data_IF_450684624869
#
_entry.id   IF_450684624869
#
_cell.length_a   1.000
_cell.length_b   1.000
_cell.length_c   1.000
_cell.angle_alpha   90.00
_cell.angle_beta   90.00
_cell.angle_gamma   90.00
#
_symmetry.space_group_name_H-M   'P 1'
#
loop_
_entity.id
_entity.type
_entity.pdbx_description
1 polymer ?
#
# COMPACT_ATOMS: atom_id res chain seq x y z
N UNK A 1 -0.09 20.33 -6.07
CA UNK A 1 -0.82 19.36 -7.27
C UNK A 1 -2.00 20.63 -8.34
N UNK A 2 -2.89 21.49 -7.96
CA UNK A 2 -3.79 22.35 -7.85
C UNK A 2 -2.84 23.45 -8.53
N UNK A 3 -1.65 23.91 -8.29
CA UNK A 3 -1.08 24.57 -8.34
C UNK A 3 -0.11 24.52 -9.82
N UNK A 4 0.33 23.07 -9.82
CA UNK A 4 0.93 22.55 -10.47
C UNK A 4 0.07 22.55 -11.86
N UNK A 5 -0.95 21.79 -11.93
CA UNK A 5 -1.72 22.36 -13.18
C UNK A 5 -1.97 23.62 -13.98
N UNK A 6 -2.22 24.44 -12.70
CA UNK A 6 -2.21 25.82 -13.58
C UNK A 6 -0.71 25.88 -14.63
N UNK A 7 0.01 26.15 -13.58
CA UNK A 7 1.37 26.05 -14.39
C UNK A 7 1.69 25.48 -15.57
N UNK A 8 1.78 23.91 -15.32
CA UNK A 8 1.47 23.01 -16.34
C UNK A 8 0.49 22.82 -17.32
N UNK A 9 -0.40 23.95 -17.50
CA UNK A 9 -1.53 23.11 -18.17
C UNK A 9 -0.99 23.21 -19.97
N UNK A 10 -0.35 23.63 -20.05
CA UNK A 10 0.15 23.14 -21.42
C UNK A 10 0.73 22.14 -21.92
N UNK A 11 1.21 21.63 -20.88
CA UNK A 11 1.86 20.16 -20.81
C UNK A 11 1.03 18.95 -20.56
N UNK A 12 0.47 19.05 -19.78
CA UNK A 12 -0.44 18.06 -19.02
C UNK A 12 -1.83 17.93 -20.06
N UNK A 13 -2.19 16.15 -20.24
CA UNK A 13 -2.72 16.00 -21.33
C UNK A 13 -4.36 15.15 -20.30
N UNK A 14 -3.98 14.97 -18.97
CA UNK A 14 -5.31 15.12 -18.25
C UNK A 14 -4.37 14.39 -16.99
N UNK A 15 -4.93 13.38 -16.03
CA UNK A 15 -4.87 13.08 -14.57
C UNK A 15 -4.94 11.34 -14.44
N UNK A 16 -4.14 10.42 -13.77
CA UNK A 16 -4.32 9.16 -13.70
C UNK A 16 -4.80 8.73 -12.06
N UNK A 17 -5.66 7.98 -11.87
CA UNK A 17 -5.90 7.84 -10.68
C UNK A 17 -4.65 6.77 -10.25
N UNK A 18 -3.48 6.52 -9.58
CA UNK A 18 -2.78 5.88 -8.57
C UNK A 18 -3.22 5.25 -7.75
N UNK A 19 -3.63 4.02 -7.60
CA UNK A 19 -3.55 3.62 -6.18
C UNK A 19 -2.36 2.81 -5.25
N UNK A 20 -2.52 2.97 -4.31
CA UNK A 20 -1.57 2.58 -3.05
C UNK A 20 -1.68 0.91 -3.30
N UNK A 21 -0.88 0.33 -4.05
CA UNK A 21 -0.87 -1.28 -3.57
C UNK A 21 -0.10 -1.97 -2.71
N UNK A 22 -1.74 -1.82 -1.61
CA UNK A 22 -1.31 -2.50 -0.37
C UNK A 22 -2.02 -3.66 -0.21
N UNK A 23 -2.08 -4.65 0.46
CA UNK A 23 -3.63 -5.50 0.62
C UNK A 23 -4.46 -5.28 1.66
N UNK A 24 -4.06 -4.10 2.47
CA UNK A 24 -4.79 -3.01 3.40
C UNK A 24 -6.07 -1.98 2.55
N UNK A 25 -5.59 -1.87 1.26
CA UNK A 25 -6.59 -1.39 0.25
C UNK A 25 -7.61 -1.90 0.34
N UNK A 26 -8.86 -0.98 0.24
CA UNK A 26 -9.90 -1.79 -0.21
C UNK A 26 -10.29 -1.60 -1.35
N UNK A 27 -11.16 -3.09 -1.93
CA UNK A 27 -11.59 -3.29 -3.26
C UNK A 27 -11.98 -2.07 -4.25
N UNK A 28 -12.96 -1.30 -3.37
CA UNK A 28 -13.65 -0.30 -4.38
C UNK A 28 -12.71 0.64 -4.76
N UNK A 29 -11.06 0.74 -4.22
CA UNK A 29 -10.45 1.64 -4.78
C UNK A 29 -9.10 0.87 -5.65
N UNK A 30 -9.04 -0.14 -5.68
CA UNK A 30 -7.86 -1.07 -6.25
C UNK A 30 -8.86 -1.04 -7.88
N UNK A 31 -10.11 -1.05 -8.12
CA UNK A 31 -10.62 -0.88 -9.16
C UNK A 31 -10.83 0.25 -9.96
N UNK A 32 -10.44 1.03 -9.55
CA UNK A 32 -10.20 2.62 -10.19
C UNK A 32 -9.21 2.47 -10.47
N UNK A 33 -8.06 1.72 -10.54
CA UNK A 33 -6.17 2.16 -10.99
C UNK A 33 -6.47 2.56 -12.29
N UNK A 34 -5.83 3.35 -12.36
CA UNK A 34 -5.51 3.91 -13.99
C UNK A 34 -7.01 4.88 -14.32
N UNK A 35 -7.94 5.04 -13.57
CA UNK A 35 -8.53 5.73 -13.97
C UNK A 35 -8.20 6.86 -14.42
N UNK A 36 -8.56 7.58 -16.24
CA UNK A 36 -8.06 8.71 -16.23
C UNK A 36 -9.37 9.81 -16.58
N UNK A 37 -8.66 10.86 -16.80
CA UNK A 37 -9.12 12.12 -16.66
C UNK A 37 -8.94 13.59 -17.47
N UNK A 38 -9.44 13.08 -18.67
CA UNK A 38 -9.16 14.32 -19.70
C UNK A 38 -9.13 15.95 -19.23
N UNK A 39 -8.00 16.30 -19.63
CA UNK A 39 -7.90 17.76 -19.29
C UNK A 39 -6.62 18.83 -18.38
N UNK A 40 -6.61 19.25 -18.68
CA UNK A 40 -5.62 19.82 -17.95
C UNK A 40 -5.89 20.40 -16.43
N UNK A 41 -7.00 20.59 -16.09
CA UNK A 41 -7.99 20.87 -14.98
C UNK A 41 -7.79 19.73 -13.77
N UNK A 42 -7.08 20.02 -12.44
CA UNK A 42 -7.07 19.07 -11.40
C UNK A 42 -8.68 18.42 -10.82
N UNK A 43 -8.50 17.13 -11.18
CA UNK A 43 -10.13 16.57 -10.36
C UNK A 43 -10.81 17.44 -9.44
N UNK A 44 -11.71 17.70 -9.54
CA UNK A 44 -12.49 18.24 -8.35
C UNK A 44 -12.43 16.93 -7.39
N UNK A 45 -12.71 15.87 -8.06
CA UNK A 45 -13.31 14.88 -6.53
C UNK A 45 -12.18 14.21 -5.42
N UNK A 46 -12.75 14.64 -4.58
CA UNK A 46 -11.99 14.42 -3.45
C UNK A 46 -11.62 12.86 -3.39
N UNK A 47 -9.88 12.60 -3.00
CA UNK A 47 -9.96 11.05 -3.04
C UNK A 47 -8.60 10.64 -1.50
N UNK A 48 -9.33 9.38 -0.83
CA UNK A 48 -8.45 9.34 0.09
C UNK A 48 -6.74 8.90 0.06
N UNK A 49 -5.86 10.32 0.89
CA UNK A 49 -4.87 10.20 0.78
C UNK A 49 -3.90 8.96 1.11
N UNK A 50 -4.51 7.58 1.83
CA UNK A 50 -4.05 6.76 2.35
C UNK A 50 -4.38 5.08 1.27
N UNK A 51 -5.35 5.83 0.18
CA UNK A 51 -5.35 4.90 -1.03
C UNK A 51 -5.52 5.41 -2.24
N UNK A 52 -5.37 6.55 -2.19
CA UNK A 52 -5.22 6.82 -3.70
C UNK A 52 -4.44 8.09 -4.02
N UNK A 53 -4.48 9.14 -5.13
CA UNK A 53 -3.22 9.84 -5.64
C UNK A 53 -4.19 10.13 -7.02
N UNK A 54 -4.69 11.19 -7.27
CA UNK A 54 -4.27 12.11 -8.71
C UNK A 54 -2.59 11.95 -9.03
N UNK A 55 -2.18 12.07 -9.74
CA UNK A 55 -0.85 12.37 -10.62
C UNK A 55 -1.66 12.94 -12.27
N UNK A 56 -0.54 13.60 -12.65
CA UNK A 56 -0.43 14.42 -13.73
C UNK A 56 0.04 13.20 -15.17
N UNK A 57 -0.80 13.32 -15.94
CA UNK A 57 -0.32 12.39 -17.41
C UNK A 57 0.41 13.28 -18.37
N UNK A 58 1.73 13.74 -18.45
CA UNK A 58 1.91 14.96 -19.57
C UNK A 58 1.64 14.12 -21.36
N UNK A 59 1.46 15.21 -21.78
CA UNK A 59 1.50 15.13 -23.56
C UNK A 59 2.79 14.03 -23.64
N UNK A 60 3.06 13.51 -24.93
CA UNK A 60 4.05 12.91 -25.40
C UNK A 60 4.71 13.95 -26.14
N UNK A 61 6.03 13.66 -26.12
CA UNK A 61 7.14 14.53 -27.18
C UNK A 61 6.70 14.49 -28.55
N UNK A 62 6.07 13.71 -29.06
CA UNK A 62 5.40 13.98 -30.39
C UNK A 62 4.07 14.83 -30.41
N UNK A 63 3.16 14.87 -29.45
CA UNK A 63 1.92 15.50 -28.93
C UNK A 63 2.43 17.03 -28.65
N UNK A 64 3.89 17.09 -28.93
CA UNK A 64 4.38 18.67 -28.47
C UNK A 64 5.41 18.90 -29.43
N UNK A 65 5.41 18.12 -30.38
CA UNK A 65 6.37 18.95 -31.60
C UNK A 65 7.42 17.67 -31.58
N UNK A 66 7.78 17.12 -30.70
CA UNK A 66 9.09 16.61 -30.57
C UNK A 66 9.77 15.45 -31.41
N UNK A 67 10.32 15.32 -31.99
CA UNK A 67 10.87 13.75 -32.50
C UNK A 67 11.65 12.36 -31.55
N UNK A 68 11.48 12.84 -30.07
CA UNK A 68 11.83 12.06 -29.26
C UNK A 68 11.28 11.13 -28.67
N UNK A 69 11.96 10.37 -28.48
CA UNK A 69 11.02 9.02 -28.12
C UNK A 69 10.68 8.91 -26.60
N UNK A 70 9.36 8.20 -26.10
CA UNK A 70 9.00 8.48 -25.04
C UNK A 70 9.87 7.20 -23.95
N UNK A 71 10.36 7.78 -22.66
CA UNK A 71 11.07 6.67 -22.03
C UNK A 71 9.70 5.08 -21.92
N UNK A 72 10.31 4.05 -21.98
CA UNK A 72 9.68 2.90 -21.27
C UNK A 72 8.93 3.43 -20.34
N UNK A 73 8.19 2.47 -20.13
CA UNK A 73 7.32 2.06 -19.00
C UNK A 73 8.15 1.90 -17.41
N UNK A 74 7.74 2.63 -16.41
CA UNK A 74 8.38 2.21 -15.18
C UNK A 74 7.84 1.36 -14.34
N UNK A 75 8.68 1.57 -13.37
CA UNK A 75 8.47 0.49 -11.80
C UNK A 75 7.96 1.21 -10.94
N UNK A 76 7.09 0.92 -9.79
CA UNK A 76 6.52 1.78 -8.61
C UNK A 76 6.51 0.79 -7.67
N UNK A 77 6.81 1.44 -6.43
CA UNK A 77 6.63 0.99 -5.43
C UNK A 77 5.73 0.28 -4.62
N UNK A 78 5.31 -1.20 -3.84
CA UNK A 78 4.33 -1.81 -3.44
C UNK A 78 4.94 -2.22 -2.36
N UNK A 79 3.34 -2.87 -1.73
CA UNK A 79 3.74 -3.54 0.02
C UNK A 79 4.86 -4.90 -0.86
N UNK A 80 4.98 -5.40 -1.83
CA UNK A 80 5.49 -6.49 -2.13
C UNK A 80 6.78 -6.09 -2.46
N UNK A 81 7.56 -5.05 -2.57
CA UNK A 81 8.46 -4.39 -3.61
C UNK A 81 8.39 -3.80 -4.81
N UNK A 82 9.69 -3.56 -5.70
CA UNK A 82 9.07 -3.07 -6.76
C UNK A 82 8.13 -4.38 -8.07
N UNK A 83 6.87 -3.15 -8.59
CA UNK A 83 5.98 -4.03 -9.40
C UNK A 83 6.13 -3.17 -10.75
N UNK A 84 5.03 -3.36 -11.92
CA UNK A 84 4.89 -2.80 -12.55
C UNK A 84 3.78 -1.06 -12.63
N UNK A 85 4.16 -0.40 -13.22
CA UNK A 85 3.35 0.98 -12.60
C UNK A 85 1.99 0.41 -13.17
N UNK A 86 1.37 -0.45 -14.01
CA UNK A 86 -0.37 -1.10 -13.58
C UNK A 86 -0.30 -1.45 -12.79
N UNK A 87 0.38 -2.09 -11.89
CA UNK A 87 0.49 -3.06 -10.96
C UNK A 87 0.69 -4.45 -11.56
N UNK A 88 0.97 -4.62 -12.56
CA UNK A 88 1.32 -6.04 -13.46
C UNK A 88 0.43 -7.26 -12.57
N UNK A 89 0.80 -8.70 -12.26
CA UNK A 89 0.04 -9.61 -11.29
C UNK A 89 -0.11 -9.53 -10.05
N UNK A 90 0.41 -8.30 -9.08
CA UNK A 90 0.09 -7.69 -7.79
C UNK A 90 -1.60 -7.36 -7.92
N UNK A 91 -1.90 -6.36 -8.62
CA UNK A 91 -3.03 -5.53 -8.69
C UNK A 91 -4.17 -6.70 -8.72
N UNK A 92 -4.20 -7.93 -9.83
CA UNK A 92 -5.27 -8.60 -10.07
C UNK A 92 -5.55 -9.68 -8.54
N UNK A 93 -4.13 -9.90 -8.12
CA UNK A 93 -3.97 -10.79 -6.90
C UNK A 93 -4.69 -10.00 -5.56
N UNK A 94 -4.30 -9.03 -5.27
CA UNK A 94 -4.87 -7.70 -4.73
C UNK A 94 -6.30 -7.41 -4.71
N UNK A 95 -6.98 -7.25 -5.87
CA UNK A 95 -8.34 -7.85 -6.31
C UNK A 95 -9.03 -9.02 -5.66
N UNK A 96 -8.63 -10.06 -6.23
CA UNK A 96 -9.20 -11.37 -5.98
C UNK A 96 -8.98 -11.93 -4.27
N UNK A 97 -8.03 -10.82 -3.56
CA UNK A 97 -7.82 -11.52 -2.24
C UNK A 97 -8.66 -10.31 -1.70
N UNK A 98 -9.23 -9.00 -1.89
CA UNK A 98 -10.59 -8.07 -1.02
C UNK A 98 -11.23 -8.62 -1.56
N UNK A 99 -11.96 -9.30 -3.04
CA UNK A 99 -13.46 -10.02 -3.22
C UNK A 99 -13.49 -10.68 -2.11
N UNK A 100 -12.21 -12.14 -1.79
CA UNK A 100 -12.82 -13.09 -0.44
C UNK A 100 -13.28 -12.74 0.71
N UNK A 101 -12.34 -11.22 1.06
CA UNK A 101 -12.44 -10.76 2.43
C UNK A 101 -13.58 -9.66 2.68
N UNK A 102 -13.50 -8.79 1.89
CA UNK A 102 -14.59 -8.18 1.38
C UNK A 102 -16.08 -8.37 1.72
N UNK A 103 -16.11 -10.01 0.84
CA UNK A 103 -17.78 -10.04 0.33
C UNK A 103 -17.51 -11.56 1.10
N UNK A 104 -17.28 -12.09 2.33
CA UNK A 104 -17.73 -13.15 2.44
C UNK A 104 -19.24 -14.05 2.78
N UNK A 105 -20.16 -13.43 2.81
CA UNK A 105 -21.55 -14.22 2.08
C UNK A 105 -21.67 -14.30 0.83
N UNK A 106 -21.22 -13.46 -0.07
CA UNK A 106 -21.10 -13.54 -1.19
C UNK A 106 -20.04 -14.77 -2.17
N UNK A 107 -19.20 -15.37 -1.80
CA UNK A 107 -18.23 -15.90 -1.83
C UNK A 107 -18.54 -16.79 -2.95
N UNK A 108 -17.96 -17.22 -4.38
CA UNK A 108 -18.01 -17.64 -5.42
C UNK A 108 -17.90 -19.40 -4.80
N UNK A 109 -18.02 -20.59 -5.23
CA UNK A 109 -17.89 -21.67 -4.78
C UNK A 109 -16.35 -22.36 -5.41
N UNK A 110 -15.28 -21.41 -4.92
CA UNK A 110 -13.94 -21.77 -5.68
C UNK A 110 -13.18 -20.60 -6.03
N UNK A 111 -13.64 -19.73 -4.72
CA UNK A 111 -12.81 -18.06 -4.61
C UNK A 111 -12.23 -18.39 -3.05
N UNK A 112 -11.56 -19.29 -2.80
CA UNK A 112 -10.36 -19.63 -1.80
C UNK A 112 -9.69 -18.94 -1.25
N UNK A 113 -8.44 -18.47 -0.43
CA UNK A 113 -7.72 -18.02 0.20
C UNK A 113 -6.37 -19.53 -0.08
N UNK A 114 -6.63 -20.34 -0.21
CA UNK A 114 -5.86 -21.45 -0.79
C UNK A 114 -5.46 -21.49 -2.28
N UNK A 115 -6.48 -21.24 -3.01
CA UNK A 115 -6.92 -21.10 -4.53
C UNK A 115 -5.80 -19.97 -5.09
N UNK A 116 -5.67 -19.19 -4.63
CA UNK A 116 -5.34 -17.94 -4.67
C UNK A 116 -3.89 -18.19 -4.28
N UNK A 117 -3.45 -18.26 -2.97
CA UNK A 117 -2.13 -18.85 -3.08
C UNK A 117 -1.47 -20.19 -4.34
N UNK A 118 -2.23 -20.80 -5.05
CA UNK A 118 -2.01 -21.85 -5.88
C UNK A 118 -1.71 -20.69 -7.45
N UNK A 119 -2.65 -19.93 -7.61
CA UNK A 119 -2.61 -18.97 -8.96
C UNK A 119 -0.99 -17.84 -8.49
N UNK A 120 -1.44 -17.80 -7.31
CA UNK A 120 0.09 -16.82 -6.70
C UNK A 120 1.02 -17.10 -6.08
N UNK A 121 1.65 -18.63 -6.25
CA UNK A 121 2.46 -18.93 -4.72
C UNK A 121 3.29 -17.61 -4.69
N UNK A 122 4.04 -16.30 -5.36
CA UNK A 122 4.64 -15.81 -4.97
C UNK A 122 4.49 -14.34 -3.77
N UNK A 123 2.98 -14.20 -3.77
CA UNK A 123 2.04 -13.14 -2.62
C UNK A 123 1.86 -14.10 -1.80
N UNK A 124 1.92 -15.66 -1.41
CA UNK A 124 1.78 -16.54 -0.67
C UNK A 124 1.61 -15.58 1.06
N UNK A 125 2.72 -15.19 1.13
CA UNK A 125 2.91 -14.46 2.52
C UNK A 125 2.28 -13.61 2.83
N UNK A 126 1.42 -12.78 1.78
CA UNK A 126 0.51 -11.74 2.26
C UNK A 126 -1.28 -12.05 2.54
N UNK A 127 -1.48 -13.60 2.29
CA UNK A 127 -2.76 -14.23 2.51
C UNK A 127 -2.16 -14.38 3.81
N UNK A 128 -0.94 -14.97 4.53
CA UNK A 128 -0.37 -15.76 5.83
C UNK A 128 -0.77 -14.73 7.09
N UNK A 129 -0.85 -14.81 8.02
CA UNK A 129 -1.27 -14.01 9.31
C UNK A 129 0.55 -14.04 9.33
N UNK A 130 1.06 -13.51 10.11
CA UNK A 130 2.30 -13.25 10.28
C UNK A 130 2.02 -13.63 11.83
N UNK A 131 3.16 -14.70 12.02
CA UNK A 131 3.06 -15.44 13.84
C UNK A 131 3.16 -13.60 14.49
N UNK A 132 2.23 -13.52 15.58
CA UNK A 132 2.57 -12.70 16.22
C UNK A 132 3.73 -13.17 17.06
N UNK A 133 4.72 -12.08 17.50
CA UNK A 133 5.50 -12.32 18.07
C UNK A 133 5.35 -12.56 19.43
N UNK A 134 4.66 -13.28 20.42
CA UNK A 134 4.50 -13.61 21.42
C UNK A 134 5.68 -12.44 22.58
N UNK A 135 5.24 -11.35 22.73
CA UNK A 135 6.47 -10.42 23.37
C UNK A 135 6.33 -11.70 24.56
N UNK A 136 7.52 -12.38 24.85
CA UNK A 136 7.90 -13.03 26.10
C UNK A 136 7.96 -12.15 27.12
N UNK A 137 6.28 -12.58 28.33
CA UNK A 137 6.58 -11.78 29.72
C UNK A 137 7.63 -11.77 30.57
N UNK A 138 8.67 -10.59 30.19
CA UNK A 138 9.56 -10.54 31.64
C UNK A 138 8.88 -11.08 33.17
N UNK A 139 8.80 -11.91 33.27
CA UNK A 139 8.29 -12.40 34.69
C UNK A 139 9.15 -11.50 35.77
N UNK A 140 8.74 -10.89 37.14
CA UNK A 140 9.52 -10.11 37.57
C UNK A 140 9.90 -10.78 38.50
N UNK A 141 11.07 -11.04 38.41
CA UNK A 141 12.08 -11.48 39.73
C UNK A 141 12.38 -10.44 40.54
N UNK A 142 11.84 -11.26 41.26
CA UNK A 142 12.50 -11.16 43.13
C UNK A 142 13.73 -10.75 43.17
N UNK A 143 13.76 -8.83 44.03
CA UNK A 143 14.67 -8.28 44.39
C UNK A 143 14.51 -7.99 45.84
N UNK A 144 14.67 -8.81 47.09
CA UNK A 144 14.60 -8.78 48.35
C UNK A 144 16.16 -8.49 48.78
N UNK A 145 16.22 -7.30 49.14
CA UNK A 145 17.69 -6.72 49.89
C UNK A 145 16.78 -6.46 51.31
N UNK A 146 17.65 -7.19 52.23
CA UNK A 146 17.49 -6.88 53.65
C UNK A 146 18.71 -6.00 54.10
N UNK A 147 18.23 -4.84 55.04
CA UNK A 147 18.93 -3.91 55.29
C UNK A 147 17.98 -3.21 56.60
N UNK A 148 18.17 -4.32 57.57
CA UNK A 148 17.22 -4.14 58.84
C UNK A 148 18.85 -3.37 59.26
N UNK A 149 19.22 -2.21 60.28
CA UNK A 149 19.95 -1.55 61.09
C UNK A 149 19.30 -2.02 62.59
N UNK A 150 20.46 -2.44 62.95
CA UNK A 150 20.40 -2.89 64.78
C UNK A 150 21.43 -2.24 64.96
N UNK A 151 21.44 -1.21 66.13
CA UNK A 151 22.49 -0.81 66.82
C UNK A 151 23.54 -1.33 67.30
N UNK A 152 24.39 -0.23 67.57
CA UNK A 152 25.86 -0.67 68.56
C UNK A 152 25.40 -0.88 70.72
N UNK A 153 26.08 -1.40 71.08
CA UNK A 153 26.77 -0.41 72.09
C UNK A 153 28.53 -0.98 72.36
N UNK A 154 28.93 0.19 73.01
CA UNK A 154 30.00 0.37 73.58
C UNK A 154 30.97 -0.52 74.45
N UNK A 155 32.44 -0.08 74.24
CA UNK A 155 33.52 -0.44 75.27
C UNK A 155 34.49 -1.15 75.28
N UNK A 156 35.77 -0.51 75.35
CA UNK A 156 36.62 -0.45 75.80
C UNK A 156 37.97 0.15 75.16
#
# INVERSE_FOLDING_TARGET
MREIAEECREVIKGWQLCITMLPRTPLTWLLRHFEFKDGADYPAEEVSPEHAIWVSVTKTWAEMGSPLEEPPPSTVASGVGQISEDGGDFLPFLIRYREIIESPVNRPPGLQPEQLKAEYPQYAHVIEPKPRRRKARSSPGSANLPGNMQKAPEGA
#
